data_IF_411777137526
#
_entry.id   IF_411777137526
#
_cell.length_a   1.000
_cell.length_b   1.000
_cell.length_c   1.000
_cell.angle_alpha   90.00
_cell.angle_beta   90.00
_cell.angle_gamma   90.00
#
_symmetry.space_group_name_H-M   'P 1'
#
loop_
_entity.id
_entity.type
_entity.pdbx_description
1 polymer ?
#
# COMPACT_ATOMS: atom_id res chain seq x y z
N UNK A 1 17.97 -23.81 50.22
CA UNK A 1 15.98 -23.67 49.77
C UNK A 1 16.42 -23.91 48.31
N UNK A 2 16.09 -25.29 48.01
CA UNK A 2 15.72 -25.83 46.32
C UNK A 2 14.86 -24.41 46.13
N UNK A 3 14.59 -24.21 44.57
CA UNK A 3 13.50 -23.67 44.00
C UNK A 3 12.04 -24.37 43.73
N UNK A 4 11.77 -23.55 44.16
CA UNK A 4 10.28 -24.43 44.03
C UNK A 4 9.85 -24.93 42.50
N UNK A 5 8.92 -25.80 42.30
CA UNK A 5 8.47 -26.41 41.17
C UNK A 5 7.65 -25.19 40.19
N UNK A 6 6.94 -24.26 41.01
CA UNK A 6 6.93 -23.38 40.00
C UNK A 6 7.91 -22.16 39.71
N UNK A 7 8.87 -22.68 39.92
CA UNK A 7 10.36 -21.58 40.09
C UNK A 7 10.89 -22.02 38.55
N UNK A 8 10.63 -23.38 38.85
CA UNK A 8 11.61 -24.52 37.79
C UNK A 8 10.78 -24.19 36.87
N UNK A 9 9.09 -24.06 36.89
CA UNK A 9 8.50 -24.34 35.42
C UNK A 9 8.89 -22.96 34.56
N UNK A 10 8.49 -21.63 34.93
CA UNK A 10 8.59 -20.45 34.45
C UNK A 10 10.02 -20.33 33.73
N UNK A 11 11.09 -20.73 34.85
CA UNK A 11 12.51 -20.62 33.94
C UNK A 11 12.77 -21.72 33.09
N UNK A 12 12.33 -23.11 33.08
CA UNK A 12 12.67 -24.21 32.22
C UNK A 12 11.94 -23.98 30.60
N UNK A 13 11.12 -22.96 30.30
CA UNK A 13 10.94 -22.59 28.94
C UNK A 13 11.69 -21.49 28.14
N UNK A 14 12.48 -20.97 29.56
CA UNK A 14 13.20 -19.39 28.93
C UNK A 14 14.33 -20.15 27.48
N UNK A 15 14.86 -20.92 28.05
CA UNK A 15 16.20 -21.61 26.85
C UNK A 15 15.88 -22.27 25.64
N UNK A 16 14.26 -22.60 25.66
CA UNK A 16 14.17 -23.54 24.31
C UNK A 16 14.34 -22.57 23.13
N UNK A 17 14.99 -23.26 22.17
CA UNK A 17 15.45 -22.65 21.13
C UNK A 17 14.12 -22.23 20.34
N UNK A 18 14.10 -21.13 19.74
CA UNK A 18 12.76 -20.81 18.61
C UNK A 18 13.31 -21.51 17.32
N UNK A 19 12.73 -21.82 16.35
CA UNK A 19 12.79 -22.29 15.28
C UNK A 19 12.49 -20.94 14.21
N UNK A 20 13.10 -20.79 13.47
CA UNK A 20 13.50 -19.16 13.02
C UNK A 20 13.56 -19.40 11.24
N UNK A 21 12.55 -20.11 10.37
CA UNK A 21 12.88 -20.60 9.02
C UNK A 21 13.21 -19.73 8.47
N UNK A 22 12.97 -18.78 8.26
CA UNK A 22 13.27 -17.26 7.32
C UNK A 22 14.46 -17.13 7.83
N UNK A 23 15.86 -17.01 7.35
CA UNK A 23 17.29 -16.91 7.53
C UNK A 23 17.43 -15.18 7.64
N UNK A 24 16.69 -14.25 6.40
CA UNK A 24 16.73 -12.72 7.06
C UNK A 24 15.92 -12.00 8.31
N UNK A 25 14.87 -13.11 8.00
CA UNK A 25 14.17 -12.72 9.87
C UNK A 25 14.96 -13.16 11.22
N UNK A 26 16.06 -14.26 10.79
CA UNK A 26 17.26 -15.01 11.75
C UNK A 26 17.76 -14.03 12.43
N UNK A 27 18.32 -13.60 10.83
CA UNK A 27 19.75 -12.40 11.06
C UNK A 27 18.83 -10.82 11.42
N UNK A 28 17.80 -10.34 11.37
CA UNK A 28 17.72 -9.42 11.88
C UNK A 28 17.01 -9.27 13.26
N UNK A 29 17.48 -10.65 14.10
CA UNK A 29 16.66 -10.80 15.10
C UNK A 29 18.41 -11.30 15.63
N UNK A 30 19.07 -11.23 15.35
CA UNK A 30 20.05 -12.21 15.92
C UNK A 30 20.92 -11.00 17.30
N UNK A 31 20.61 -10.06 17.07
CA UNK A 31 21.56 -8.82 18.29
C UNK A 31 20.44 -9.18 18.90
N UNK A 32 19.32 -9.96 19.26
CA UNK A 32 18.75 -10.69 20.73
C UNK A 32 19.60 -11.76 21.03
N UNK A 33 20.07 -12.09 20.79
CA UNK A 33 21.35 -13.44 20.91
C UNK A 33 21.95 -12.69 22.08
N UNK A 34 21.73 -12.72 23.30
CA UNK A 34 22.78 -12.22 24.42
C UNK A 34 24.04 -13.40 24.68
N UNK A 35 23.83 -14.41 24.84
CA UNK A 35 24.94 -15.39 25.39
C UNK A 35 25.97 -15.52 23.65
N UNK A 36 25.74 -15.11 22.93
CA UNK A 36 26.40 -15.63 21.36
C UNK A 36 26.21 -16.52 20.90
N UNK A 37 25.64 -17.67 21.13
CA UNK A 37 26.01 -18.96 20.51
C UNK A 37 25.27 -19.53 19.07
N UNK A 38 24.49 -18.25 18.75
CA UNK A 38 23.99 -17.99 17.67
C UNK A 38 22.39 -18.70 17.35
N UNK A 39 21.93 -19.15 18.75
CA UNK A 39 20.23 -19.71 18.99
C UNK A 39 19.57 -18.74 19.23
N UNK A 40 18.96 -18.26 18.81
CA UNK A 40 17.23 -17.29 19.32
C UNK A 40 16.83 -18.30 20.24
N UNK A 41 16.32 -18.07 21.53
CA UNK A 41 15.67 -18.63 22.82
C UNK A 41 13.95 -17.65 22.78
N UNK A 42 13.05 -18.57 23.28
CA UNK A 42 11.71 -17.93 23.64
C UNK A 42 12.17 -16.75 24.42
N UNK A 43 13.31 -16.41 25.61
CA UNK A 43 13.63 -15.11 26.31
C UNK A 43 14.40 -14.25 25.57
N UNK A 44 14.85 -14.94 24.43
CA UNK A 44 15.64 -13.60 23.41
C UNK A 44 14.58 -12.79 22.94
N UNK A 45 13.54 -13.28 22.39
CA UNK A 45 12.31 -13.04 21.00
C UNK A 45 11.63 -11.94 22.63
N UNK A 46 11.61 -12.89 23.83
CA UNK A 46 10.40 -11.52 24.77
C UNK A 46 10.92 -10.23 25.40
N UNK A 47 12.62 -10.45 25.31
CA UNK A 47 13.05 -8.96 25.31
C UNK A 47 12.66 -7.96 24.06
N UNK A 48 12.16 -7.95 23.34
CA UNK A 48 11.16 -7.46 22.28
C UNK A 48 10.14 -6.52 23.20
N UNK A 49 10.40 -5.41 23.65
CA UNK A 49 9.54 -4.66 24.57
C UNK A 49 9.24 -3.36 23.62
N UNK A 50 9.44 -2.92 22.28
CA UNK A 50 9.14 -1.46 21.85
C UNK A 50 8.79 -1.92 20.28
N UNK A 51 8.80 -1.16 19.58
CA UNK A 51 8.70 -1.27 17.99
C UNK A 51 9.62 -1.82 17.40
N UNK A 52 9.57 -2.35 16.67
CA UNK A 52 10.66 -2.96 15.67
C UNK A 52 10.92 -2.49 13.86
N UNK A 53 11.64 -2.58 12.97
CA UNK A 53 11.71 -2.26 12.21
C UNK A 53 11.89 -3.26 11.45
N UNK A 54 11.25 -3.59 10.30
CA UNK A 54 12.37 -4.92 9.54
C UNK A 54 11.86 -4.94 7.96
N UNK A 55 11.68 -3.42 7.47
CA UNK A 55 11.48 -3.29 6.18
C UNK A 55 12.70 -3.77 5.18
N UNK A 56 12.44 -3.62 4.26
CA UNK A 56 12.88 -4.06 2.82
C UNK A 56 14.03 -5.04 3.08
N UNK A 57 13.98 -6.53 3.84
CA UNK A 57 14.71 -7.41 4.75
C UNK A 57 14.78 -8.71 3.29
N UNK A 58 13.62 -8.85 2.79
CA UNK A 58 13.38 -9.82 2.10
C UNK A 58 12.91 -11.12 2.63
N UNK A 59 12.25 -10.76 3.32
CA UNK A 59 11.80 -11.81 4.77
C UNK A 59 10.29 -12.54 4.43
N UNK A 60 10.02 -13.64 4.03
CA UNK A 60 9.09 -14.35 3.61
C UNK A 60 8.15 -14.87 4.80
N UNK A 61 8.55 -14.89 5.69
CA UNK A 61 8.05 -16.09 7.04
C UNK A 61 8.34 -15.44 8.23
N UNK A 62 7.02 -15.02 8.97
CA UNK A 62 7.47 -14.16 10.48
C UNK A 62 7.24 -15.38 11.44
N UNK A 63 7.56 -16.92 11.06
CA UNK A 63 7.60 -17.69 12.29
C UNK A 63 8.52 -17.95 13.15
N UNK A 64 8.26 -17.67 14.16
CA UNK A 64 9.72 -17.58 15.28
C UNK A 64 8.74 -15.78 16.19
N UNK A 65 8.40 -15.13 15.43
CA UNK A 65 7.84 -13.60 16.12
C UNK A 65 6.41 -14.42 17.10
N UNK A 66 6.15 -15.68 16.95
CA UNK A 66 4.56 -15.65 17.80
C UNK A 66 5.78 -16.00 19.43
N UNK A 67 6.50 -15.82 19.82
CA UNK A 67 6.99 -15.68 21.11
C UNK A 67 7.80 -14.14 21.41
N UNK A 68 7.47 -13.19 20.38
CA UNK A 68 7.62 -12.03 20.88
C UNK A 68 6.43 -11.04 21.86
N UNK A 69 5.70 -11.60 22.61
CA UNK A 69 4.67 -11.40 23.30
C UNK A 69 4.51 -9.92 23.84
N UNK A 70 5.64 -9.34 24.21
CA UNK A 70 6.26 -8.22 24.42
C UNK A 70 5.77 -5.99 23.43
N UNK A 71 6.08 -7.18 22.04
CA UNK A 71 5.99 -6.06 21.20
C UNK A 71 4.98 -5.72 21.12
N UNK A 72 5.28 -4.07 20.67
CA UNK A 72 4.07 -3.06 20.88
C UNK A 72 3.86 -2.39 19.37
N UNK A 73 5.09 -2.61 18.66
CA UNK A 73 4.81 -2.50 16.84
C UNK A 73 5.69 -3.44 16.16
N UNK A 74 5.58 -3.53 14.86
CA UNK A 74 5.89 -4.22 13.86
C UNK A 74 5.82 -3.85 12.60
N UNK A 75 6.96 -3.28 11.98
CA UNK A 75 6.61 -3.01 11.20
C UNK A 75 7.93 -3.82 9.97
N UNK A 76 6.99 -4.11 8.93
CA UNK A 76 7.65 -4.49 8.23
C UNK A 76 7.21 -4.46 6.37
N UNK A 77 7.17 -3.36 6.23
CA UNK A 77 6.95 -2.75 4.96
C UNK A 77 7.93 -3.38 3.49
N UNK A 78 7.91 -3.59 2.00
CA UNK A 78 8.81 -3.98 1.55
C UNK A 78 9.19 -4.99 1.69
N UNK A 79 8.54 -6.49 1.92
CA UNK A 79 8.71 -7.56 2.58
C UNK A 79 8.12 -8.71 1.42
N UNK A 80 8.63 -9.93 1.41
CA UNK A 80 7.41 -10.58 0.54
C UNK A 80 6.31 -11.39 1.28
N UNK A 81 6.16 -11.28 2.84
CA UNK A 81 5.24 -11.95 3.61
C UNK A 81 3.73 -12.31 3.28
N UNK A 82 3.30 -13.19 3.13
CA UNK A 82 2.13 -13.61 2.70
C UNK A 82 0.96 -14.60 4.03
N UNK A 83 1.55 -15.01 5.60
CA UNK A 83 0.91 -15.09 6.34
C UNK A 83 1.28 -14.14 7.71
N UNK A 84 0.19 -14.23 8.57
CA UNK A 84 0.62 -13.47 9.38
C UNK A 84 -0.04 -14.62 10.87
N UNK A 85 0.03 -15.53 10.30
CA UNK A 85 -0.67 -16.43 11.84
C UNK A 85 0.60 -16.42 12.78
N UNK A 86 1.56 -16.20 12.43
CA UNK A 86 2.84 -16.28 13.56
C UNK A 86 2.49 -15.01 14.46
N UNK A 87 1.97 -13.94 14.20
CA UNK A 87 1.84 -12.86 14.92
C UNK A 87 0.02 -12.55 15.66
N UNK A 88 -0.78 -13.60 15.64
CA UNK A 88 -1.98 -13.54 15.63
C UNK A 88 -1.96 -13.06 17.17
N UNK A 89 -1.47 -13.96 18.01
CA UNK A 89 -1.24 -13.67 19.86
C UNK A 89 -0.60 -13.02 20.03
N UNK A 90 -0.13 -11.81 19.27
CA UNK A 90 1.04 -10.74 20.07
C UNK A 90 -0.27 -9.17 20.39
N UNK A 91 -1.37 -9.53 21.15
CA UNK A 91 -1.60 -9.01 21.81
C UNK A 91 -1.44 -7.27 22.31
N UNK A 92 -0.52 -7.49 22.26
CA UNK A 92 0.06 -6.15 23.02
C UNK A 92 0.13 -5.25 22.07
N UNK A 93 0.77 -5.45 20.37
CA UNK A 93 0.69 -4.72 19.29
C UNK A 93 -0.39 -3.61 19.45
N UNK A 94 0.04 -2.47 19.05
CA UNK A 94 -0.43 -1.13 18.88
C UNK A 94 -0.15 -0.37 17.28
N UNK A 95 0.98 -0.90 16.64
CA UNK A 95 1.46 -0.56 15.48
C UNK A 95 1.55 -1.37 14.49
N UNK A 96 1.11 -1.78 13.84
CA UNK A 96 1.34 -3.16 12.48
C UNK A 96 1.41 -2.18 10.79
N UNK A 97 2.79 -1.86 10.66
CA UNK A 97 2.70 -1.97 8.89
C UNK A 97 3.41 -3.24 8.39
N UNK A 98 2.46 -3.76 7.23
CA UNK A 98 2.77 -4.49 6.65
C UNK A 98 2.30 -4.31 4.90
N UNK A 99 2.99 -2.94 4.61
CA UNK A 99 2.77 -2.30 3.59
C UNK A 99 3.80 -2.95 2.26
N UNK A 100 3.28 -2.90 1.30
CA UNK A 100 3.69 -3.76 -0.04
C UNK A 100 4.64 -4.73 0.38
N UNK A 101 3.62 -5.47 0.46
CA UNK A 101 4.03 -7.39 1.06
C UNK A 101 3.16 -8.26 -0.42
N UNK A 102 2.92 -9.10 0.03
CA UNK A 102 1.83 -10.48 -0.45
C UNK A 102 0.64 -11.03 -0.01
N UNK A 103 0.20 -10.20 1.33
CA UNK A 103 -0.60 -10.93 2.24
C UNK A 103 -2.15 -10.65 1.45
N UNK A 104 -2.53 -11.86 1.41
CA UNK A 104 -4.48 -11.48 0.88
C UNK A 104 -5.36 -11.98 2.14
N UNK A 105 -5.16 -12.24 3.11
CA UNK A 105 -6.02 -12.76 4.89
C UNK A 105 -5.75 -12.13 5.94
N UNK A 106 -6.27 -10.87 6.27
CA UNK A 106 -6.27 -10.11 7.43
C UNK A 106 -6.89 -10.45 8.91
N UNK A 107 -7.54 -11.99 8.62
CA UNK A 107 -8.23 -12.53 9.83
C UNK A 107 -7.28 -13.30 11.05
N UNK A 108 -5.55 -13.48 10.67
CA UNK A 108 -4.88 -13.55 11.99
C UNK A 108 -5.16 -12.22 12.74
N UNK A 109 -5.11 -11.28 12.18
CA UNK A 109 -4.83 -9.55 13.28
C UNK A 109 -6.07 -9.86 14.06
N UNK A 110 -7.58 -10.04 13.65
CA UNK A 110 -8.73 -9.78 14.82
C UNK A 110 -8.27 -9.73 16.11
N UNK A 111 -7.46 -10.51 16.78
CA UNK A 111 -7.23 -10.52 18.12
C UNK A 111 -6.48 -9.38 18.76
N UNK A 112 -6.36 -8.79 18.21
CA UNK A 112 -4.84 -7.52 18.34
C UNK A 112 -5.93 -6.78 18.62
N UNK A 113 -6.72 -6.79 19.57
CA UNK A 113 -7.50 -5.85 20.21
C UNK A 113 -7.02 -3.92 20.83
N UNK A 114 -5.60 -4.29 20.94
CA UNK A 114 -4.84 -2.65 21.03
C UNK A 114 -4.22 -2.64 20.17
N UNK A 115 -4.75 -2.93 18.48
CA UNK A 115 -4.08 -2.26 17.72
C UNK A 115 -4.90 -1.06 17.33
N UNK A 116 -4.00 -0.12 17.33
CA UNK A 116 -4.21 1.73 16.86
C UNK A 116 -4.21 1.98 15.82
N UNK A 117 -2.96 1.07 15.11
CA UNK A 117 -2.31 1.82 13.58
C UNK A 117 -2.27 0.50 12.86
N UNK A 118 -2.86 0.46 11.58
CA UNK A 118 -2.84 -0.54 10.78
C UNK A 118 -2.31 0.24 9.32
N UNK A 119 -0.87 -0.21 9.09
CA UNK A 119 -0.64 -0.21 7.42
C UNK A 119 -0.90 -1.26 6.63
N UNK A 120 -1.47 -1.27 5.71
CA UNK A 120 -1.79 -2.27 4.56
C UNK A 120 -1.70 -2.00 3.22
N UNK A 121 -1.26 -1.13 2.88
CA UNK A 121 -1.07 -0.57 1.41
C UNK A 121 -0.58 -1.61 0.46
N UNK A 122 -0.81 -1.52 -0.75
CA UNK A 122 -0.18 -2.58 -1.72
C UNK A 122 0.46 -4.52 -1.34
N UNK A 123 -1.17 -4.55 -1.04
CA UNK A 123 -1.05 -6.29 -0.60
C UNK A 123 -1.74 -6.60 -1.64
N UNK A 124 -2.71 -7.85 -1.29
CA UNK A 124 -2.90 -8.68 -2.50
C UNK A 124 -4.46 -9.21 -1.68
N UNK A 125 -4.54 -8.23 -1.02
CA UNK A 125 -6.40 -8.13 -0.29
C UNK A 125 -7.45 -7.89 -1.57
N UNK A 126 -8.44 -8.91 -1.31
CA UNK A 126 -9.39 -8.71 -2.23
C UNK A 126 -10.77 -8.43 -1.62
N UNK A 127 -10.87 -8.65 -0.32
CA UNK A 127 -12.12 -8.63 1.55
C UNK A 127 -11.48 -7.95 2.25
N UNK A 128 -12.53 -7.40 3.08
CA UNK A 128 -12.15 -7.20 4.75
C UNK A 128 -13.06 -7.90 5.76
N UNK A 129 -12.43 -8.47 6.46
CA UNK A 129 -12.52 -9.11 7.39
C UNK A 129 -13.95 -8.31 8.44
N UNK A 130 -14.44 -8.80 9.48
CA UNK A 130 -15.02 -7.88 10.14
C UNK A 130 -13.85 -7.20 11.00
N UNK A 131 -13.46 -6.37 10.87
CA UNK A 131 -12.72 -5.69 12.02
C UNK A 131 -13.29 -4.61 13.27
N UNK A 132 -14.21 -5.08 13.55
CA UNK A 132 -15.46 -4.57 14.72
C UNK A 132 -14.59 -4.68 15.82
N UNK A 133 -14.34 -5.83 16.04
CA UNK A 133 -13.19 -6.40 17.09
C UNK A 133 -12.55 -5.38 17.54
N UNK A 134 -11.56 -4.78 16.75
CA UNK A 134 -10.28 -4.28 17.06
C UNK A 134 -11.17 -2.39 17.21
N UNK A 135 -11.71 -2.56 18.41
CA UNK A 135 -11.87 -1.39 19.19
C UNK A 135 -11.16 -0.43 18.95
N UNK A 136 -9.86 0.12 19.27
CA UNK A 136 -8.71 0.59 19.36
C UNK A 136 -8.23 1.61 17.90
N UNK A 137 -8.93 0.92 16.47
CA UNK A 137 -8.02 0.89 15.65
C UNK A 137 -8.56 2.57 14.93
N UNK A 138 -7.87 3.11 14.45
CA UNK A 138 -8.30 4.66 14.45
C UNK A 138 -7.61 4.40 12.84
N UNK A 139 -9.18 4.55 12.04
CA UNK A 139 -9.30 4.61 10.53
C UNK A 139 -9.24 6.18 9.73
N UNK A 140 -8.52 6.79 10.79
CA UNK A 140 -8.15 8.54 10.19
C UNK A 140 -7.09 8.97 10.94
N UNK A 141 -6.40 8.11 11.52
CA UNK A 141 -5.08 8.95 11.92
C UNK A 141 -3.75 9.53 11.20
N UNK A 142 -3.90 10.69 11.09
CA UNK A 142 -2.91 11.28 10.33
C UNK A 142 -1.74 11.31 11.06
N UNK A 143 -0.70 11.02 10.90
CA UNK A 143 0.71 11.50 11.61
C UNK A 143 1.25 12.82 10.56
N UNK A 144 0.71 13.24 9.35
CA UNK A 144 0.92 14.21 8.59
C UNK A 144 -0.10 14.95 8.21
N UNK A 145 -0.94 14.69 8.58
CA UNK A 145 -2.60 15.63 8.15
C UNK A 145 -2.92 15.27 6.96
N UNK A 146 -2.48 13.94 6.47
CA UNK A 146 -3.59 12.88 5.07
C UNK A 146 -4.15 12.22 6.01
N UNK A 147 -5.68 11.73 5.45
CA UNK A 147 -5.66 10.76 6.24
C UNK A 147 -5.53 9.17 5.06
N UNK A 148 -4.31 8.81 6.00
CA UNK A 148 -3.82 8.21 5.43
C UNK A 148 -4.06 6.72 4.50
N UNK A 149 -4.25 6.12 3.76
CA UNK A 149 -5.52 5.26 2.70
C UNK A 149 -4.36 4.06 3.47
N UNK A 150 -5.36 3.12 4.36
CA UNK A 150 -4.79 1.61 4.73
C UNK A 150 -4.42 0.58 3.96
N UNK A 151 -5.40 0.63 2.87
CA UNK A 151 -5.60 -0.24 2.13
C UNK A 151 -5.60 0.15 0.39
N UNK A 152 -4.91 1.53 0.18
CA UNK A 152 -4.46 1.55 -1.23
C UNK A 152 -3.91 0.42 -2.11
N UNK A 153 -4.04 0.12 -3.01
CA UNK A 153 -3.00 -0.73 -3.62
C UNK A 153 -3.18 -2.28 -3.41
N UNK A 154 -4.29 -2.51 -2.99
CA UNK A 154 -5.23 -3.44 -2.42
C UNK A 154 -6.50 -3.75 -3.76
N UNK A 155 -7.16 -4.52 -3.97
CA UNK A 155 -8.23 -5.35 -4.58
C UNK A 155 -9.52 -5.36 -4.14
N UNK A 156 -9.51 -4.51 -3.13
CA UNK A 156 -10.60 -4.48 -2.49
C UNK A 156 -12.14 -3.86 -2.87
N UNK A 157 -12.76 -4.52 -3.47
CA UNK A 157 -14.18 -3.40 -3.82
C UNK A 157 -14.79 -2.63 -2.63
N UNK A 158 -15.47 -1.67 -3.26
CA UNK A 158 -16.36 -0.66 -2.32
C UNK A 158 -17.20 -1.14 -1.25
N UNK A 159 -17.95 -1.93 -1.86
CA UNK A 159 -18.75 -3.06 -0.88
C UNK A 159 -18.48 -3.83 0.15
N UNK A 160 -17.10 -4.06 0.36
CA UNK A 160 -16.09 -5.13 0.96
C UNK A 160 -15.98 -4.37 2.05
N UNK A 161 -16.09 -3.11 2.03
CA UNK A 161 -16.04 -2.38 3.44
C UNK A 161 -17.59 -2.25 3.75
N UNK A 162 -18.13 -2.20 3.65
CA UNK A 162 -19.79 -2.05 4.28
C UNK A 162 -19.60 -2.51 5.98
N UNK A 163 -20.13 -1.97 6.94
CA UNK A 163 -20.19 -2.64 8.01
C UNK A 163 -18.83 -3.63 8.62
N UNK A 164 -17.60 -3.36 8.15
CA UNK A 164 -17.35 -3.85 8.78
C UNK A 164 -15.98 -3.17 9.66
N UNK A 165 -15.88 -2.15 9.91
CA UNK A 165 -15.85 -1.03 11.02
C UNK A 165 -16.37 -0.58 12.20
N UNK A 166 -16.11 -0.37 13.24
CA UNK A 166 -17.31 0.62 13.86
C UNK A 166 -17.55 1.58 13.82
N UNK A 167 -16.83 2.65 13.02
CA UNK A 167 -16.53 3.85 12.50
C UNK A 167 -17.61 4.21 10.80
N UNK A 168 -17.93 5.14 10.78
CA UNK A 168 -18.74 5.28 9.96
C UNK A 168 -17.77 6.11 8.63
N UNK A 169 -17.62 5.37 7.76
CA UNK A 169 -17.02 5.82 6.82
C UNK A 169 -17.21 6.65 5.86
N UNK A 170 -16.30 7.74 5.44
CA UNK A 170 -16.56 8.75 4.77
C UNK A 170 -16.71 8.35 3.12
N UNK A 171 -17.19 8.82 2.11
CA UNK A 171 -17.37 9.04 0.57
C UNK A 171 -15.05 9.14 0.36
N UNK A 172 -15.06 9.92 0.65
CA UNK A 172 -13.74 10.08 0.74
C UNK A 172 -12.44 9.28 0.90
N UNK A 173 -13.28 8.59 2.32
CA UNK A 173 -12.37 7.80 2.58
C UNK A 173 -12.63 6.20 1.37
N UNK A 174 -13.59 5.94 1.81
CA UNK A 174 -13.88 4.75 0.65
C UNK A 174 -13.37 5.03 -0.69
N UNK A 175 -13.54 5.95 -1.53
CA UNK A 175 -13.20 6.70 -2.64
C UNK A 175 -11.48 6.29 -2.45
N UNK A 176 -10.75 6.59 -1.53
CA UNK A 176 -9.29 6.34 -1.11
C UNK A 176 -8.48 4.72 -1.39
N UNK A 177 -9.84 4.32 -0.27
CA UNK A 177 -9.00 2.91 -0.07
C UNK A 177 -9.71 1.56 -0.94
N UNK A 178 -10.91 1.88 -1.75
CA UNK A 178 -11.23 0.83 -1.97
C UNK A 178 -10.63 1.08 -3.79
N UNK A 179 -11.15 -0.27 -3.86
CA UNK A 179 -10.51 -1.05 -5.59
C UNK A 179 -11.90 -0.64 -6.62
N UNK A 180 -11.43 0.13 -7.66
CA UNK A 180 -12.65 0.38 -8.58
C UNK A 180 -12.20 -0.54 -10.05
N UNK A 181 -13.27 -1.68 -9.94
CA UNK A 181 -12.59 -2.59 -11.28
C UNK A 181 -13.12 -1.86 -12.81
N UNK A 182 -14.15 -0.55 -12.62
CA UNK A 182 -14.65 -0.18 -13.67
C UNK A 182 -13.49 -0.08 -14.90
N UNK A 183 -13.42 -0.82 -16.08
CA UNK A 183 -12.87 -0.85 -17.03
C UNK A 183 -12.73 0.23 -17.89
N UNK A 184 -11.45 1.08 -17.90
CA UNK A 184 -11.44 2.14 -19.08
C UNK A 184 -10.91 1.98 -20.25
N UNK A 185 -11.49 1.92 -21.44
CA UNK A 185 -11.22 1.59 -22.67
C UNK A 185 -10.46 2.76 -22.92
N UNK A 186 -8.85 2.81 -23.27
CA UNK A 186 -8.09 3.80 -24.37
C UNK A 186 -7.80 2.99 -25.33
N UNK A 187 -8.45 4.06 -26.35
CA UNK A 187 -8.38 3.86 -28.17
C UNK A 187 -7.18 3.77 -28.60
N UNK A 188 -6.23 4.88 -28.12
CA UNK A 188 -4.93 4.84 -28.45
C UNK A 188 -3.90 3.99 -28.30
N UNK A 189 -3.58 2.78 -29.20
CA UNK A 189 -2.51 2.11 -28.67
C UNK A 189 -1.06 2.69 -27.96
N UNK A 190 -1.00 3.66 -29.00
CA UNK A 190 0.20 4.13 -28.55
C UNK A 190 0.51 4.88 -26.82
N UNK A 191 -1.18 5.48 -26.36
CA UNK A 191 -1.19 6.03 -25.00
C UNK A 191 -1.13 5.11 -24.36
N UNK A 192 -2.17 3.97 -24.63
CA UNK A 192 -2.30 2.17 -23.62
C UNK A 192 -0.97 1.60 -23.47
N UNK A 193 0.39 1.88 -24.55
CA UNK A 193 1.24 1.54 -24.17
C UNK A 193 2.46 2.07 -23.44
N UNK A 194 2.35 3.75 -23.44
CA UNK A 194 2.49 4.79 -22.29
C UNK A 194 2.11 4.82 -20.99
N UNK A 195 0.86 4.57 -21.10
CA UNK A 195 0.56 4.08 -19.70
C UNK A 195 0.90 2.93 -18.56
N UNK A 196 0.51 1.63 -19.74
CA UNK A 196 1.29 0.25 -19.57
C UNK A 196 2.73 0.22 -18.77
N UNK A 197 3.39 1.17 -19.53
CA UNK A 197 4.69 1.03 -18.71
C UNK A 197 4.80 1.59 -17.28
N UNK A 198 4.22 2.55 -17.08
CA UNK A 198 3.87 3.17 -15.46
C UNK A 198 3.12 2.58 -14.50
N UNK A 199 1.88 1.95 -15.34
CA UNK A 199 1.01 1.95 -14.34
C UNK A 199 0.53 0.18 -14.21
N UNK A 200 1.20 -0.41 -13.30
CA UNK A 200 0.84 -1.83 -13.10
C UNK A 200 -0.47 -2.45 -13.48
N UNK A 201 -0.80 -3.69 -13.58
CA UNK A 201 -1.57 -4.28 -14.31
C UNK A 201 -2.10 -4.93 -12.98
N UNK A 202 -3.29 -4.25 -12.13
CA UNK A 202 -3.02 -4.76 -10.72
C UNK A 202 -3.88 -6.00 -10.41
N UNK A 203 -4.60 -6.60 -11.41
CA UNK A 203 -5.86 -7.66 -11.16
C UNK A 203 -5.13 -8.83 -12.07
N UNK A 204 -4.53 -8.33 -13.11
CA UNK A 204 -4.11 -9.11 -14.33
C UNK A 204 -4.99 -9.53 -15.40
N UNK A 205 -5.73 -8.66 -15.75
CA UNK A 205 -6.95 -9.14 -16.69
C UNK A 205 -6.12 -8.30 -17.82
N UNK A 206 -5.44 -7.23 -18.17
CA UNK A 206 -4.43 -6.70 -19.53
C UNK A 206 -5.30 -5.47 -20.02
N UNK A 207 -6.51 -4.90 -18.91
CA UNK A 207 -7.08 -3.88 -19.06
C UNK A 207 -6.51 -2.96 -18.65
N UNK A 208 -7.34 -1.51 -18.50
CA UNK A 208 -7.10 -0.32 -17.14
C UNK A 208 -8.37 -0.34 -16.56
N UNK A 209 -8.16 0.21 -15.46
CA UNK A 209 -9.48 0.43 -14.62
C UNK A 209 -8.89 1.14 -13.52
N UNK A 210 -10.03 1.92 -13.06
CA UNK A 210 -9.81 3.82 -12.58
C UNK A 210 -9.10 3.41 -11.55
N UNK A 211 -8.68 2.45 -10.98
CA UNK A 211 -8.09 2.16 -9.77
C UNK A 211 -6.36 2.47 -9.96
N UNK A 212 -6.45 1.49 -11.39
CA UNK A 212 -5.14 1.54 -11.83
C UNK A 212 -4.72 3.15 -12.62
N UNK A 213 -5.30 3.37 -13.50
CA UNK A 213 -5.13 4.70 -13.67
C UNK A 213 -4.91 5.89 -12.68
N UNK A 214 -5.76 5.69 -11.40
CA UNK A 214 -5.70 6.68 -10.17
C UNK A 214 -4.43 6.54 -9.97
N UNK A 215 -3.05 5.29 -10.24
CA UNK A 215 -2.10 5.54 -9.70
C UNK A 215 -0.90 5.98 -10.54
N UNK A 216 -1.26 7.23 -11.51
CA UNK A 216 -0.82 7.72 -13.02
C UNK A 216 -0.73 8.68 -12.22
N UNK A 217 0.42 9.51 -11.65
CA UNK A 217 0.99 10.79 -11.03
C UNK A 217 1.65 11.83 -12.32
N UNK A 218 1.89 11.23 -13.37
CA UNK A 218 3.42 11.93 -14.53
C UNK A 218 3.45 10.78 -15.60
N UNK A 219 3.43 11.69 -16.50
CA UNK A 219 3.26 10.91 -17.95
C UNK A 219 3.98 11.53 -18.71
N UNK A 220 5.10 11.15 -19.52
CA UNK A 220 5.70 11.42 -20.40
C UNK A 220 5.66 10.82 -21.71
N UNK A 221 5.18 10.92 -22.46
CA UNK A 221 4.93 10.41 -23.75
C UNK A 221 5.24 10.94 -25.29
N UNK A 222 6.29 11.89 -25.44
CA UNK A 222 6.57 12.67 -25.86
C UNK A 222 6.96 11.91 -28.05
N UNK A 223 6.67 11.61 -28.44
CA UNK A 223 7.12 11.21 -29.96
C UNK A 223 6.39 9.94 -30.13
N UNK A 224 5.04 9.85 -29.89
CA UNK A 224 4.79 8.41 -30.02
C UNK A 224 3.79 8.45 -30.93
N UNK A 225 3.45 9.72 -31.44
CA UNK A 225 2.34 9.34 -32.54
C UNK A 225 0.96 9.45 -31.84
N UNK A 226 1.00 9.56 -30.57
CA UNK A 226 -0.62 9.93 -30.33
C UNK A 226 -1.79 10.48 -30.73
N UNK A 227 -2.86 10.19 -30.98
CA UNK A 227 -4.02 11.59 -31.47
C UNK A 227 -5.14 11.18 -30.40
N UNK A 228 -5.11 10.26 -29.56
CA UNK A 228 -6.45 10.45 -29.09
C UNK A 228 -6.24 10.38 -27.51
N UNK A 229 -6.85 10.76 -26.67
CA UNK A 229 -6.10 11.49 -25.00
C UNK A 229 -7.36 10.53 -24.31
N UNK A 230 -8.51 9.83 -24.69
CA UNK A 230 -9.96 9.18 -24.09
C UNK A 230 -9.00 8.36 -23.30
N UNK A 231 -9.62 8.28 -21.78
CA UNK A 231 -9.28 7.58 -20.54
C UNK A 231 -8.45 8.36 -20.19
N UNK A 232 -7.43 9.45 -20.27
CA UNK A 232 -6.47 10.10 -18.90
C UNK A 232 -7.66 10.96 -18.27
N UNK A 233 -8.78 11.20 -18.64
CA UNK A 233 -9.65 11.87 -17.32
C UNK A 233 -9.93 11.16 -16.51
N UNK A 234 -9.46 9.61 -15.91
CA UNK A 234 -9.49 8.88 -15.41
C UNK A 234 -8.22 8.82 -14.09
N UNK A 235 -7.19 9.26 -14.99
CA UNK A 235 -6.08 9.69 -14.06
C UNK A 235 -5.94 10.84 -13.33
N UNK A 236 -6.98 11.36 -11.78
CA UNK A 236 -7.25 11.53 -11.19
C UNK A 236 -6.07 12.65 -10.48
N UNK A 237 -4.53 11.56 -10.36
CA UNK A 237 -3.47 12.65 -9.22
C UNK A 237 -2.75 12.83 -10.79
N UNK A 238 -3.17 12.94 -11.97
CA UNK A 238 -2.04 13.27 -12.54
C UNK A 238 -1.90 14.46 -12.47
N UNK A 239 -0.02 15.01 -12.05
CA UNK A 239 0.40 16.53 -11.82
C UNK A 239 0.42 17.04 -12.98
N UNK A 240 1.34 16.14 -13.67
CA UNK A 240 2.19 16.53 -15.23
C UNK A 240 2.43 15.75 -16.30
N UNK A 241 2.19 16.30 -17.52
CA UNK A 241 1.90 15.34 -18.42
C UNK A 241 3.06 16.38 -20.00
N UNK A 242 3.77 15.13 -20.26
CA UNK A 242 4.62 15.78 -21.67
C UNK A 242 4.06 15.05 -22.69
N UNK A 243 3.57 15.80 -23.52
CA UNK A 243 3.15 14.89 -25.29
C UNK A 243 3.68 16.12 -26.31
N UNK A 244 4.71 16.33 -26.01
CA UNK A 244 5.82 16.51 -26.83
C UNK A 244 5.82 16.05 -28.65
N UNK A 245 5.26 16.26 -29.63
CA UNK A 245 5.79 15.81 -31.11
C UNK A 245 5.09 14.62 -31.70
N UNK A 246 3.32 15.03 -31.38
CA UNK A 246 2.25 13.83 -31.38
C UNK A 246 1.58 14.41 -31.49
N UNK A 247 0.16 13.98 -32.59
CA UNK A 247 -1.06 14.38 -33.35
C UNK A 247 -1.79 14.62 -32.61
N UNK A 248 -1.97 14.93 -31.71
CA UNK A 248 -3.27 15.37 -30.72
C UNK A 248 -3.81 16.79 -31.01
N UNK A 249 -5.49 16.22 -31.13
CA UNK A 249 -6.09 17.91 -31.43
C UNK A 249 -7.04 18.47 -31.18
N UNK A 250 -7.78 16.86 -29.72
CA UNK A 250 -8.45 17.36 -29.03
C UNK A 250 -7.95 17.07 -27.47
N UNK A 251 -8.04 18.26 -26.62
CA UNK A 251 -7.26 18.31 -25.29
C UNK A 251 -8.53 18.23 -24.45
N UNK A 252 -9.76 17.59 -24.87
CA UNK A 252 -10.86 17.70 -23.39
C UNK A 252 -11.08 16.66 -21.90
N UNK A 253 -10.08 15.78 -22.65
CA UNK A 253 -9.94 14.90 -21.54
C UNK A 253 -8.96 14.91 -20.30
N UNK A 254 -8.15 16.21 -20.78
CA UNK A 254 -7.72 16.75 -19.71
C UNK A 254 -8.35 17.83 -18.76
N UNK A 255 -9.81 18.04 -19.28
CA UNK A 255 -10.54 19.35 -18.80
C UNK A 255 -10.49 18.80 -17.23
N UNK A 256 -10.33 18.39 -16.89
CA UNK A 256 -11.16 17.85 -15.23
C UNK A 256 -10.39 17.18 -14.51
N UNK A 257 -8.89 17.52 -14.98
CA UNK A 257 -8.03 16.87 -14.05
C UNK A 257 -7.91 17.51 -12.70
N UNK A 258 -7.84 17.12 -11.52
CA UNK A 258 -7.92 18.22 -10.46
C UNK A 258 -6.80 18.55 -10.05
N UNK A 259 -5.59 17.78 -10.09
CA UNK A 259 -4.10 17.88 -9.73
C UNK A 259 -2.93 18.36 -11.00
N UNK A 260 -3.94 18.21 -11.95
CA UNK A 260 -3.07 19.01 -13.27
C UNK A 260 -2.43 20.31 -12.66
N UNK A 261 -1.10 19.64 -13.11
CA UNK A 261 -0.60 21.31 -13.20
C UNK A 261 0.60 21.47 -13.96
N UNK A 262 1.40 20.32 -14.87
CA UNK A 262 2.56 21.17 -15.94
C UNK A 262 1.88 20.21 -17.16
N UNK A 263 1.60 20.91 -18.20
CA UNK A 263 1.30 20.56 -19.19
C UNK A 263 1.99 20.93 -20.43
N UNK A 264 2.54 19.92 -21.45
CA UNK A 264 3.57 20.09 -22.67
C UNK A 264 2.72 19.59 -23.56
N UNK A 265 2.22 20.63 -24.95
CA UNK A 265 1.35 19.86 -25.90
C UNK A 265 2.66 20.59 -27.26
N UNK A 266 3.73 20.82 -26.52
CA UNK A 266 4.48 21.51 -27.98
C UNK A 266 4.44 20.51 -29.91
N UNK A 267 4.37 21.01 -30.33
CA UNK A 267 4.46 20.12 -32.06
C UNK A 267 3.27 19.37 -31.76
N UNK A 268 1.77 19.84 -31.44
CA UNK A 268 0.75 18.38 -32.02
C UNK A 268 -0.45 19.48 -33.11
N UNK A 269 -1.35 19.26 -33.25
CA UNK A 269 -2.41 19.76 -34.22
C UNK A 269 -3.90 20.11 -33.48
N UNK A 270 -3.86 21.37 -32.44
CA UNK A 270 -4.42 21.46 -31.39
C UNK A 270 -5.12 22.76 -31.94
N UNK A 271 -6.14 22.85 -31.84
CA UNK A 271 -6.81 24.36 -32.43
C UNK A 271 -7.96 24.54 -31.20
N UNK A 272 -8.20 24.44 -30.73
CA UNK A 272 -8.98 24.51 -29.32
C UNK A 272 -8.18 24.15 -28.12
N UNK A 273 -8.09 25.13 -27.50
CA UNK A 273 -7.73 25.40 -25.92
C UNK A 273 -8.40 25.30 -24.91
N UNK A 274 -9.93 26.16 -24.95
CA UNK A 274 -10.77 26.60 -24.12
C UNK A 274 -11.28 24.86 -23.42
N UNK A 275 -11.24 23.93 -23.39
CA UNK A 275 -10.76 23.29 -22.08
C UNK A 275 -10.12 22.72 -21.16
N UNK A 276 -9.20 23.38 -21.29
CA UNK A 276 -7.94 23.55 -20.39
C UNK A 276 -7.68 24.36 -19.59
N UNK A 277 -9.02 25.80 -19.57
CA UNK A 277 -9.34 26.35 -18.95
C UNK A 277 -10.00 26.09 -17.51
N UNK A 278 -10.64 25.02 -17.52
CA UNK A 278 -10.94 25.17 -15.71
C UNK A 278 -10.23 24.20 -15.33
N UNK A 279 -8.43 24.03 -15.50
CA UNK A 279 -7.55 23.54 -14.89
C UNK A 279 -7.05 24.55 -13.55
N UNK A 280 -7.62 24.12 -12.97
CA UNK A 280 -7.29 25.43 -11.50
C UNK A 280 -5.99 25.40 -11.34
N UNK A 281 -5.24 24.07 -11.21
CA UNK A 281 -3.89 23.81 -10.48
C UNK A 281 -2.42 24.09 -11.26
N UNK A 282 -3.14 24.65 -12.78
CA UNK A 282 -2.56 24.85 -13.42
C UNK A 282 -0.89 25.56 -13.52
N UNK A 283 0.09 25.76 -13.96
CA UNK A 283 1.19 26.53 -13.46
C UNK A 283 1.89 26.68 -14.61
N UNK A 284 2.04 25.53 -15.45
CA UNK A 284 2.98 25.26 -16.66
C UNK A 284 2.17 25.20 -17.84
N UNK A 285 2.05 25.61 -19.25
CA UNK A 285 1.20 25.43 -20.40
C UNK A 285 2.08 25.83 -21.54
N UNK A 286 2.57 24.71 -21.92
CA UNK A 286 3.39 24.85 -23.51
C UNK A 286 3.08 24.50 -24.83
N UNK A 287 2.41 25.60 -25.68
CA UNK A 287 1.60 25.47 -26.45
C UNK A 287 2.18 25.21 -28.18
N UNK A 288 3.56 25.46 -28.39
CA UNK A 288 4.50 26.13 -29.14
C UNK A 288 4.24 25.12 -30.36
N UNK A 289 4.09 25.74 -31.78
CA UNK A 289 3.96 25.15 -33.27
C UNK A 289 2.58 23.80 -32.76
N UNK A 290 1.51 24.76 -32.33
CA UNK A 290 0.01 23.95 -33.08
C UNK A 290 -0.71 25.21 -33.60
N UNK A 291 -1.61 24.82 -33.93
CA UNK A 291 -2.91 25.38 -35.32
C UNK A 291 -3.82 26.79 -34.99
#
# INVERSE_FOLDING_TARGET
EEPGEDWLERNSYNDTPVNIPDDNLRKALLYLDSDGDGVLTVEDLRKINGSVYYGNSDIKDLTGLEYAINMTGLQVPNNQITDLAPIKNLTNLMLLDISNNDINDLTPILGLTRLQNLYARNNKLTEIPDMKGLSSLMLYSSINGDPESIFIGNLIPRERFEGKFNQKLTEEWLNKNSYDATVIEIPDENLAKAIRNLVPDSDGDGKFNKSELSALTTLYANGRHIKDLTGLEYAENLVAVGLERNQITDVTPLANLPKLAYVDLIDNQITDIAPLASLKQLQSLKLSNNQ
#
